data_IF_137372423088
#
_entry.id   IF_137372423088
#
_cell.length_a   1.000
_cell.length_b   1.000
_cell.length_c   1.000
_cell.angle_alpha   90.00
_cell.angle_beta   90.00
_cell.angle_gamma   90.00
#
_symmetry.space_group_name_H-M   'P 1'
#
loop_
_entity.id
_entity.type
_entity.pdbx_description
1 polymer ?
#
# COMPACT_ATOMS: atom_id res chain seq x y z
N UNK A 1 -25.55 -4.25 -26.75
CA UNK A 1 -24.18 -4.30 -26.86
C UNK A 1 -24.12 -3.52 -27.89
N UNK A 2 -23.44 -2.19 -27.31
CA UNK A 2 -23.14 -0.96 -28.19
C UNK A 2 -21.46 -0.72 -28.54
N UNK A 3 -21.45 -1.43 -29.64
CA UNK A 3 -19.96 -1.29 -30.23
C UNK A 3 -19.30 0.01 -30.31
N UNK A 4 -18.62 0.57 -29.64
CA UNK A 4 -17.97 1.83 -29.97
C UNK A 4 -17.23 2.24 -30.66
N UNK A 5 -17.87 2.66 -31.89
CA UNK A 5 -17.39 3.40 -33.29
C UNK A 5 -16.08 4.43 -33.00
N UNK A 6 -14.78 4.07 -33.36
CA UNK A 6 -13.80 4.56 -33.22
C UNK A 6 -13.39 6.20 -33.75
N UNK A 7 -13.63 7.24 -33.41
CA UNK A 7 -13.51 8.78 -33.85
C UNK A 7 -12.17 9.00 -34.91
N UNK A 8 -12.23 9.07 -36.08
CA UNK A 8 -11.22 9.25 -36.50
C UNK A 8 -10.50 10.21 -36.51
N UNK A 9 -10.58 11.31 -35.66
CA UNK A 9 -9.67 12.91 -35.14
C UNK A 9 -9.57 11.93 -33.53
N UNK A 10 -9.16 11.31 -33.38
CA UNK A 10 -8.74 11.04 -32.16
C UNK A 10 -6.99 10.81 -32.55
N UNK A 11 -6.12 12.05 -31.78
CA UNK A 11 -4.77 12.64 -32.24
C UNK A 11 -3.99 11.07 -30.95
N UNK A 12 -4.50 9.97 -31.01
CA UNK A 12 -3.98 9.16 -30.24
C UNK A 12 -3.07 7.73 -31.31
N UNK A 13 -1.42 8.23 -31.31
CA UNK A 13 -0.61 7.13 -32.28
C UNK A 13 -0.91 6.04 -32.51
N UNK A 14 -1.49 5.10 -31.41
CA UNK A 14 -1.67 4.19 -31.29
C UNK A 14 -2.87 3.64 -31.04
N UNK A 15 -3.82 4.29 -31.74
CA UNK A 15 -5.56 3.74 -31.85
C UNK A 15 -5.16 3.08 -33.87
N UNK A 16 -4.45 3.16 -34.83
CA UNK A 16 -4.57 3.10 -35.55
C UNK A 16 -3.68 1.92 -36.21
N UNK A 17 -2.34 0.97 -35.62
CA UNK A 17 -2.10 0.32 -36.23
C UNK A 17 -1.88 -1.03 -35.61
N UNK A 18 -2.23 -2.24 -35.91
CA UNK A 18 -2.02 -3.87 -35.69
C UNK A 18 -1.84 -3.90 -34.34
N UNK A 19 -2.81 -4.71 -33.67
CA UNK A 19 -2.64 -5.15 -32.26
C UNK A 19 -1.57 -5.41 -31.64
N UNK A 20 -0.78 -4.53 -31.41
CA UNK A 20 0.44 -4.61 -30.65
C UNK A 20 0.36 -3.33 -29.48
N UNK A 21 -0.23 -3.86 -27.96
CA UNK A 21 -0.78 -3.19 -27.07
C UNK A 21 -0.36 -1.70 -26.83
N UNK A 22 -1.41 -0.98 -26.43
CA UNK A 22 -0.67 0.31 -26.12
C UNK A 22 0.57 0.44 -25.30
N UNK A 23 1.36 0.93 -25.28
CA UNK A 23 2.13 0.84 -24.35
C UNK A 23 2.21 1.96 -23.42
N UNK A 24 1.05 2.94 -23.16
CA UNK A 24 0.53 3.55 -21.93
C UNK A 24 0.31 2.40 -21.04
N UNK A 25 -0.44 1.57 -21.43
CA UNK A 25 -1.23 0.37 -20.22
C UNK A 25 -0.05 -0.57 -20.08
N UNK A 26 1.09 -0.84 -20.97
CA UNK A 26 2.36 -1.51 -19.94
C UNK A 26 3.23 -1.19 -18.89
N UNK A 27 3.21 0.75 -19.74
CA UNK A 27 4.07 0.78 -18.05
C UNK A 27 3.24 1.09 -17.20
N UNK A 28 2.14 1.39 -16.91
CA UNK A 28 0.71 1.53 -15.97
C UNK A 28 0.67 0.03 -15.16
N UNK A 29 0.60 -1.23 -15.89
CA UNK A 29 0.78 -2.67 -15.72
C UNK A 29 1.81 -2.73 -14.57
N UNK A 30 2.69 -2.09 -15.21
CA UNK A 30 4.16 -2.72 -14.80
C UNK A 30 4.13 -1.72 -12.90
N UNK A 31 3.35 -0.36 -13.03
CA UNK A 31 3.41 0.74 -12.06
C UNK A 31 2.38 0.05 -10.62
N UNK A 32 1.26 -0.67 -11.46
CA UNK A 32 0.58 -1.78 -10.35
C UNK A 32 1.39 -2.98 -10.16
N UNK A 33 2.08 -3.48 -10.53
CA UNK A 33 3.10 -4.85 -10.31
C UNK A 33 3.99 -4.64 -9.44
N UNK A 34 4.43 -3.28 -9.47
CA UNK A 34 5.27 -2.72 -8.26
C UNK A 34 4.67 -2.45 -7.11
N UNK A 35 3.74 -1.96 -7.00
CA UNK A 35 3.02 -1.41 -5.76
C UNK A 35 2.13 -2.41 -5.26
N UNK A 36 1.40 -3.47 -5.76
CA UNK A 36 1.25 -5.03 -5.46
C UNK A 36 2.01 -5.61 -5.02
N UNK A 37 3.21 -6.02 -4.91
CA UNK A 37 4.94 -6.56 -4.86
C UNK A 37 5.49 -5.50 -3.65
N UNK A 38 4.96 -4.70 -3.00
CA UNK A 38 5.74 -3.87 -2.50
C UNK A 38 5.38 -4.97 -0.46
N UNK A 39 6.40 -5.72 -0.57
CA UNK A 39 6.44 -6.78 0.68
C UNK A 39 5.66 -6.14 2.03
N UNK A 40 4.46 -5.84 2.22
CA UNK A 40 3.62 -5.80 3.47
C UNK A 40 5.44 -6.21 4.62
N UNK A 41 5.70 -4.96 4.99
CA UNK A 41 7.05 -5.09 5.91
C UNK A 41 6.59 -5.58 7.40
N UNK A 42 7.32 -6.23 7.34
CA UNK A 42 7.18 -7.20 8.83
C UNK A 42 6.90 -5.95 10.24
N UNK A 43 7.23 -4.81 10.04
CA UNK A 43 7.11 -3.59 10.72
C UNK A 43 5.51 -3.15 10.31
N UNK A 44 5.03 -3.19 9.27
CA UNK A 44 3.86 -2.69 8.56
C UNK A 44 2.72 -4.25 9.98
N UNK A 45 3.62 -5.22 9.45
CA UNK A 45 2.30 -6.25 10.07
C UNK A 45 2.18 -6.19 11.75
N UNK A 46 3.44 -5.77 12.27
CA UNK A 46 3.35 -5.85 13.68
C UNK A 46 2.83 -4.75 14.15
N UNK A 47 3.07 -3.22 13.36
CA UNK A 47 1.94 -2.18 13.93
C UNK A 47 0.51 -2.53 13.48
N UNK A 48 0.19 -2.76 12.67
CA UNK A 48 -1.00 -3.34 12.64
C UNK A 48 -1.78 -4.24 13.43
N UNK A 49 -0.57 -5.65 14.17
CA UNK A 49 -1.14 -6.14 15.02
C UNK A 49 -0.95 -5.44 16.45
N UNK A 50 -0.20 -4.49 16.82
CA UNK A 50 -0.48 -3.87 17.93
C UNK A 50 -1.73 -2.86 18.13
N UNK A 51 -1.90 -2.67 16.67
CA UNK A 51 -3.69 -1.55 16.87
C UNK A 51 -4.72 -2.09 16.76
N UNK A 52 -4.78 -3.92 16.52
CA UNK A 52 -5.32 -4.34 16.88
C UNK A 52 -5.77 -4.78 18.60
N UNK A 53 -4.55 -5.42 19.29
CA UNK A 53 -4.29 -5.49 20.49
C UNK A 53 -4.75 -4.28 21.51
N UNK A 54 -4.19 -3.16 20.94
CA UNK A 54 -4.78 -1.63 21.88
C UNK A 54 -5.25 -0.82 20.87
N UNK A 55 -6.88 -0.68 20.33
CA UNK A 55 -8.00 -0.30 19.54
C UNK A 55 -8.11 1.45 20.25
N UNK A 56 -7.52 1.34 21.72
CA UNK A 56 -7.57 2.71 22.06
C UNK A 56 -5.97 3.78 21.89
N UNK A 57 -5.39 2.76 21.42
CA UNK A 57 -4.19 3.75 21.26
C UNK A 57 -3.89 4.44 20.04
N UNK A 58 -3.48 5.62 19.40
CA UNK A 58 -3.93 6.46 18.40
C UNK A 58 -2.72 5.37 17.31
N UNK A 59 -2.76 5.07 16.39
CA UNK A 59 -1.61 4.32 14.92
C UNK A 59 -0.81 4.96 14.87
N UNK A 60 -0.40 6.41 15.40
CA UNK A 60 0.56 7.21 15.04
C UNK A 60 1.32 7.24 16.39
N UNK A 61 0.94 7.21 17.36
CA UNK A 61 1.55 6.85 18.26
C UNK A 61 2.12 5.49 18.42
N UNK A 62 1.43 4.18 18.03
CA UNK A 62 2.10 3.15 17.34
C UNK A 62 3.24 2.76 16.91
N UNK A 63 3.12 3.43 15.38
CA UNK A 63 4.01 3.98 14.83
C UNK A 63 5.27 4.30 15.31
N UNK A 64 5.24 5.53 16.09
CA UNK A 64 6.38 6.04 16.70
C UNK A 64 7.17 5.77 17.74
N UNK A 65 6.63 4.60 18.59
CA UNK A 65 7.20 3.84 19.45
C UNK A 65 7.58 2.81 18.93
N UNK A 66 7.32 2.36 17.89
CA UNK A 66 7.64 1.25 17.09
C UNK A 66 8.83 1.80 16.08
N UNK A 67 8.89 2.95 15.60
CA UNK A 67 10.11 3.82 14.76
C UNK A 67 11.09 3.92 16.29
N UNK A 68 11.01 4.28 17.09
CA UNK A 68 12.15 4.31 17.97
C UNK A 68 12.40 3.35 18.76
N UNK A 69 11.97 2.44 18.95
CA UNK A 69 12.06 0.92 19.68
C UNK A 69 11.65 -0.30 18.66
N UNK A 70 11.71 -0.28 17.34
CA UNK A 70 11.00 -1.39 16.26
C UNK A 70 12.79 -2.00 16.34
N UNK A 71 13.89 -1.84 16.84
CA UNK A 71 15.20 -2.42 17.33
C UNK A 71 15.60 -3.13 18.57
N UNK A 72 14.43 -2.48 19.50
CA UNK A 72 14.44 -3.63 20.71
C UNK A 72 12.99 -4.39 20.96
N UNK A 73 12.45 -4.66 19.84
CA UNK A 73 11.62 -5.97 19.22
C UNK A 73 10.16 -5.46 19.67
N UNK A 74 9.29 -6.36 19.13
CA UNK A 74 7.24 -6.35 19.62
C UNK A 74 7.14 -6.15 20.62
N UNK A 75 7.82 -7.20 21.81
CA UNK A 75 7.52 -7.52 23.06
C UNK A 75 7.36 -6.51 24.12
N UNK A 76 8.70 -5.82 24.13
CA UNK A 76 8.82 -4.40 24.46
C UNK A 76 7.76 -2.93 24.35
N UNK A 77 7.84 -3.25 22.88
CA UNK A 77 6.61 -2.21 22.33
C UNK A 77 5.27 -2.54 22.79
N UNK A 78 5.07 -4.14 22.75
CA UNK A 78 3.62 -4.02 23.69
C UNK A 78 3.47 -3.74 24.99
N UNK A 79 4.84 -4.39 26.02
CA UNK A 79 4.20 -4.14 27.37
C UNK A 79 4.39 -2.16 27.67
N UNK A 80 5.06 -1.35 26.83
CA UNK A 80 4.80 -0.01 27.20
C UNK A 80 3.06 0.23 26.44
N UNK A 81 2.80 0.08 25.27
CA UNK A 81 1.93 -0.10 25.24
C UNK A 81 0.42 -0.18 26.00
N UNK A 82 0.66 -1.39 26.29
CA UNK A 82 -0.10 -2.05 27.81
C UNK A 82 -0.04 -1.25 28.98
N UNK A 83 1.49 -0.62 29.59
CA UNK A 83 0.97 0.43 30.30
C UNK A 83 -0.31 2.01 29.92
N UNK A 84 0.21 2.31 28.45
CA UNK A 84 -0.42 3.76 27.99
C UNK A 84 -2.10 3.41 27.86
N UNK A 85 -2.44 2.12 27.83
CA UNK A 85 -3.72 2.08 27.93
C UNK A 85 -4.46 1.67 29.63
N UNK A 86 -3.59 1.32 29.91
CA UNK A 86 -4.13 1.02 31.67
C UNK A 86 -4.12 2.61 31.95
N UNK A 87 -3.43 3.13 31.56
CA UNK A 87 -3.38 4.77 32.34
C UNK A 87 -4.60 5.51 32.39
#
# INVERSE_FOLDING_TARGET
MSHSNPNPNSSNPWATEESHGNPFYADFERMQAYEANVPESEDDRNQAQLQREFPNIDGSLIAAIYNERGRAGLAEVREMLQELNQG
#
